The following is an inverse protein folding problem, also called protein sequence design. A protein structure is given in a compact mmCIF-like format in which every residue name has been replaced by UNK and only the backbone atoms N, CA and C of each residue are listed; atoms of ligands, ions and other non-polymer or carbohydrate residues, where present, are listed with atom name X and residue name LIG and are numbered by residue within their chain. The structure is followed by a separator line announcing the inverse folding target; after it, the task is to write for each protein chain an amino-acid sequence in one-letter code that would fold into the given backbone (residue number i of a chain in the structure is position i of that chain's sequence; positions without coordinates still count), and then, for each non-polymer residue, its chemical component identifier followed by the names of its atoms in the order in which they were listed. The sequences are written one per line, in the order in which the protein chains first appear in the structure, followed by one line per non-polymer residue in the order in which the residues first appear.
data_IF_135787936704
#
_entry.id   IF_135787936704
#
_cell.length_a   1.000
_cell.length_b   1.000
_cell.length_c   1.000
_cell.angle_alpha   90.00
_cell.angle_beta   90.00
_cell.angle_gamma   90.00
#
_symmetry.space_group_name_H-M   'P 1'
#
loop_
_entity.id
_entity.type
_entity.pdbx_description
1 polymer ?
#
# COMPACT_ATOMS: atom_id res chain seq x y z
N UNK A 1 18.20 15.62 -8.64
CA UNK A 1 18.39 14.21 -9.46
C UNK A 1 17.25 13.54 -10.08
N UNK A 2 17.62 12.99 -11.08
CA UNK A 2 16.30 11.77 -11.64
C UNK A 2 16.27 10.57 -10.92
N UNK A 3 15.16 9.91 -9.96
CA UNK A 3 15.05 9.08 -9.81
C UNK A 3 13.53 8.08 -9.99
N UNK A 4 14.40 6.93 -10.69
CA UNK A 4 13.43 6.01 -11.28
C UNK A 4 12.69 5.43 -9.88
N UNK A 5 11.75 4.87 -9.79
CA UNK A 5 10.83 4.60 -8.78
C UNK A 5 10.70 3.21 -9.86
N UNK A 6 10.49 2.18 -9.05
CA UNK A 6 10.04 0.56 -9.60
C UNK A 6 9.12 -0.18 -8.74
N UNK A 7 8.08 -0.94 -8.96
CA UNK A 7 7.81 -1.62 -8.23
C UNK A 7 7.44 -2.93 -9.14
N UNK A 8 7.86 -4.09 -8.81
CA UNK A 8 7.78 -4.95 -9.47
C UNK A 8 6.75 -5.80 -8.58
N UNK A 9 5.75 -6.15 -9.47
CA UNK A 9 4.93 -7.60 -9.13
C UNK A 9 5.20 -9.08 -9.96
N UNK A 10 4.28 -10.30 -9.61
CA UNK A 10 4.75 -11.49 -10.30
C UNK A 10 4.59 -11.24 -11.89
N UNK A 11 3.86 -10.39 -11.82
CA UNK A 11 3.48 -10.55 -13.87
C UNK A 11 3.19 -9.24 -14.30
N UNK A 12 3.27 -7.90 -13.76
CA UNK A 12 3.86 -6.48 -14.07
C UNK A 12 4.61 -5.50 -13.39
N UNK A 13 4.78 -4.42 -13.95
CA UNK A 13 5.78 -3.57 -13.15
C UNK A 13 5.31 -2.06 -13.72
N UNK A 14 5.07 -1.54 -12.22
CA UNK A 14 5.12 0.14 -12.45
C UNK A 14 5.92 0.74 -12.23
N UNK A 15 6.32 2.01 -13.17
CA UNK A 15 7.47 2.83 -12.85
C UNK A 15 7.15 4.10 -12.59
N UNK A 16 7.37 5.05 -12.18
CA UNK A 16 8.06 6.53 -11.94
C UNK A 16 9.15 7.03 -12.32
N UNK A 17 9.37 8.16 -13.31
CA UNK A 17 10.43 8.87 -13.13
C UNK A 17 10.53 10.51 -12.30
N UNK A 18 11.06 10.38 -11.11
CA UNK A 18 10.78 12.06 -11.06
C UNK A 18 11.98 12.32 -10.63
N UNK A 19 11.83 13.85 -11.08
CA UNK A 19 12.96 14.80 -10.37
C UNK A 19 12.86 15.45 -8.61
N UNK A 20 13.88 14.96 -7.80
CA UNK A 20 13.94 14.85 -6.83
C UNK A 20 13.95 16.45 -6.42
N UNK A 21 14.03 17.69 -7.22
CA UNK A 21 14.39 18.61 -6.74
C UNK A 21 12.92 19.28 -7.06
N UNK A 22 11.98 19.47 -7.77
CA UNK A 22 10.79 19.90 -8.18
C UNK A 22 10.00 18.90 -7.94
N UNK A 23 9.82 17.71 -7.35
CA UNK A 23 9.53 16.74 -7.13
C UNK A 23 8.04 16.27 -8.27
N UNK A 24 8.62 16.60 -9.41
CA UNK A 24 7.63 17.02 -10.45
C UNK A 24 7.67 15.18 -11.27
N UNK A 25 6.52 14.32 -11.49
CA UNK A 25 6.88 13.10 -12.42
C UNK A 25 7.21 13.57 -13.41
N UNK A 26 8.17 13.22 -14.13
CA UNK A 26 8.82 13.68 -15.60
C UNK A 26 8.23 12.50 -16.23
N UNK A 27 7.82 11.18 -16.29
CA UNK A 27 7.38 9.89 -16.78
C UNK A 27 6.41 9.17 -16.03
N UNK A 28 5.84 8.24 -16.34
CA UNK A 28 5.07 7.39 -15.48
C UNK A 28 4.76 6.23 -16.78
N UNK A 29 4.54 4.83 -16.09
CA UNK A 29 3.60 3.76 -16.59
C UNK A 29 3.40 2.72 -16.20
N UNK A 30 3.63 1.63 -17.03
CA UNK A 30 3.01 0.41 -16.39
C UNK A 30 2.89 -0.46 -17.37
N UNK A 31 4.37 -1.74 -16.99
CA UNK A 31 3.95 -3.23 -17.91
C UNK A 31 3.56 -4.30 -17.20
N UNK A 32 2.08 -4.45 -18.41
CA UNK A 32 1.72 -5.33 -17.86
C UNK A 32 1.41 -7.03 -18.93
N UNK A 33 1.10 -8.39 -18.17
CA UNK A 33 1.16 -9.25 -18.62
C UNK A 33 2.64 -9.62 -19.22
N UNK A 34 3.65 -9.38 -18.21
CA UNK A 34 5.06 -9.83 -18.49
C UNK A 34 5.30 -11.51 -18.17
N UNK A 35 5.79 -12.24 -18.87
CA UNK A 35 5.78 -13.72 -19.37
C UNK A 35 4.24 -13.92 -20.13
N UNK A 36 3.97 -13.33 -20.76
CA UNK A 36 2.73 -13.84 -21.38
C UNK A 36 2.85 -13.23 -23.05
N UNK A 37 2.20 -12.03 -22.93
CA UNK A 37 2.23 -11.07 -24.39
C UNK A 37 2.70 -9.65 -24.47
N UNK A 38 2.74 -9.13 -23.34
CA UNK A 38 3.11 -8.04 -22.43
C UNK A 38 2.57 -6.90 -23.12
N UNK A 39 2.95 -5.88 -22.56
CA UNK A 39 2.14 -4.45 -22.82
C UNK A 39 2.96 -3.42 -21.79
N UNK A 40 3.13 -2.39 -22.80
CA UNK A 40 3.82 -1.37 -21.96
C UNK A 40 3.21 0.26 -22.48
N UNK A 41 2.27 0.49 -21.07
CA UNK A 41 1.79 1.91 -20.78
C UNK A 41 3.18 3.17 -20.53
N UNK A 42 3.68 3.47 -21.72
CA UNK A 42 4.33 5.33 -21.00
C UNK A 42 3.33 6.24 -21.45
N UNK A 43 3.79 7.12 -20.33
CA UNK A 43 3.62 8.90 -20.14
C UNK A 43 4.57 9.51 -19.92
N UNK A 44 4.73 10.57 -21.08
CA UNK A 44 5.83 11.70 -20.20
C UNK A 44 4.70 12.54 -20.06
N UNK A 45 5.03 13.53 -19.07
CA UNK A 45 4.54 14.22 -18.24
C UNK A 45 3.93 15.45 -19.25
N UNK A 46 2.77 15.86 -19.61
CA UNK A 46 2.51 16.70 -21.01
C UNK A 46 2.26 16.16 -22.47
N UNK A 47 1.90 14.93 -22.22
CA UNK A 47 1.95 14.06 -23.35
C UNK A 47 0.54 12.63 -23.13
N UNK A 48 0.00 12.44 -24.76
CA UNK A 48 -0.89 11.53 -24.09
C UNK A 48 -0.06 10.13 -23.87
N UNK A 49 -0.74 9.00 -23.25
CA UNK A 49 -0.59 7.93 -23.42
C UNK A 49 -0.04 7.01 -24.61
N UNK A 50 1.03 6.38 -24.47
CA UNK A 50 1.69 5.57 -25.87
C UNK A 50 0.98 4.22 -25.28
N UNK A 51 1.32 3.35 -26.23
CA UNK A 51 0.73 2.11 -25.42
C UNK A 51 1.55 1.34 -26.48
N UNK A 52 2.47 -0.17 -25.97
CA UNK A 52 2.76 -0.70 -26.86
C UNK A 52 3.15 -2.54 -26.66
N UNK A 53 1.94 -2.70 -27.53
CA UNK A 53 1.68 -4.31 -27.45
C UNK A 53 2.99 -5.01 -27.50
N UNK A 54 4.20 -5.35 -27.52
CA UNK A 54 5.46 -6.70 -27.31
C UNK A 54 5.53 -7.44 -25.79
N UNK A 55 6.37 -8.45 -26.95
CA UNK A 55 6.90 -9.48 -25.73
C UNK A 55 7.20 -9.17 -24.89
N UNK A 56 7.45 -9.32 -23.37
CA UNK A 56 8.03 -9.45 -22.58
C UNK A 56 8.41 -10.77 -21.52
N UNK A 57 8.80 -11.42 -22.59
CA UNK A 57 8.88 -12.67 -21.53
C UNK A 57 9.74 -12.41 -19.91
N UNK A 58 10.75 -11.65 -19.77
CA UNK A 58 10.91 -11.51 -18.78
C UNK A 58 11.05 -10.18 -17.99
N UNK A 59 10.69 -9.92 -16.61
CA UNK A 59 11.00 -8.79 -16.00
C UNK A 59 12.42 -7.59 -16.33
N UNK A 60 13.33 -8.31 -16.92
CA UNK A 60 14.62 -7.70 -17.86
C UNK A 60 14.13 -6.98 -18.93
N UNK A 61 13.13 -7.71 -20.00
CA UNK A 61 13.18 -7.31 -21.07
C UNK A 61 12.16 -5.98 -20.92
N UNK A 62 11.33 -6.49 -19.60
CA UNK A 62 10.05 -4.83 -19.63
C UNK A 62 10.88 -4.01 -19.18
N UNK A 63 11.79 -4.08 -17.90
CA UNK A 63 12.53 -2.97 -17.59
C UNK A 63 13.40 -2.12 -18.86
N UNK A 64 13.97 -3.22 -19.80
CA UNK A 64 14.53 -2.36 -20.95
C UNK A 64 13.47 -1.77 -21.74
N UNK A 65 12.98 -2.08 -22.31
CA UNK A 65 11.33 -1.57 -22.95
C UNK A 65 11.28 0.03 -22.48
N UNK A 66 11.25 -0.22 -20.95
CA UNK A 66 10.84 0.83 -19.93
C UNK A 66 11.74 2.07 -20.20
N UNK A 67 12.92 1.39 -20.14
CA UNK A 67 14.55 2.81 -20.01
C UNK A 67 14.64 2.93 -21.32
N UNK A 68 14.29 2.09 -22.56
CA UNK A 68 13.99 2.68 -23.95
C UNK A 68 12.97 3.70 -24.20
N UNK A 69 11.67 3.45 -23.39
CA UNK A 69 11.14 4.29 -23.68
C UNK A 69 11.07 6.03 -23.07
N UNK A 70 12.26 5.45 -21.51
CA UNK A 70 12.51 7.13 -21.15
C UNK A 70 13.09 8.05 -21.75
N UNK A 71 14.45 7.28 -22.97
CA UNK A 71 15.02 8.01 -23.67
C UNK A 71 15.05 7.85 -25.29
N UNK A 72 13.36 7.72 -25.43
CA UNK A 72 13.22 8.18 -26.92
C UNK A 72 13.33 9.50 -27.06
N UNK A 73 14.04 9.39 -28.61
CA UNK A 73 14.30 10.54 -29.21
C UNK A 73 12.68 11.47 -29.41
N UNK A 74 12.01 11.51 -29.55
CA UNK A 74 10.89 12.19 -29.67
C UNK A 74 9.57 12.09 -28.53
N UNK A 75 9.68 11.47 -27.89
CA UNK A 75 8.33 10.86 -26.68
C UNK A 75 9.44 10.40 -25.01
N UNK A 76 10.66 10.16 -25.20
CA UNK A 76 11.27 10.37 -24.08
C UNK A 76 11.23 11.70 -23.04
N UNK A 77 11.70 11.76 -22.26
CA UNK A 77 11.51 12.67 -20.54
C UNK A 77 13.09 12.39 -20.49
N UNK A 78 14.27 11.82 -21.02
CA UNK A 78 15.53 12.15 -20.87
C UNK A 78 16.26 11.95 -22.21
N UNK A 79 17.47 12.54 -22.20
CA UNK A 79 18.40 12.55 -23.60
C UNK A 79 18.76 10.92 -23.48
N UNK A 80 19.51 10.61 -22.44
CA UNK A 80 20.20 9.49 -21.95
C UNK A 80 19.90 9.10 -20.72
N UNK A 81 20.54 7.16 -20.69
CA UNK A 81 20.59 6.70 -19.53
C UNK A 81 21.20 7.02 -17.94
N UNK A 82 22.64 7.75 -18.49
CA UNK A 82 23.05 8.66 -18.04
C UNK A 82 22.92 9.89 -17.06
N UNK A 83 21.26 10.08 -17.62
CA UNK A 83 20.70 11.42 -16.49
C UNK A 83 20.04 10.79 -15.26
N UNK A 84 19.84 9.09 -15.72
CA UNK A 84 19.15 8.54 -14.72
C UNK A 84 20.09 8.73 -12.93
N UNK A 85 20.06 9.26 -11.79
CA UNK A 85 20.70 9.62 -10.86
C UNK A 85 20.65 8.11 -10.47
N UNK A 86 19.61 7.74 -9.86
CA UNK A 86 19.52 6.83 -8.57
C UNK A 86 18.27 5.64 -9.21
N UNK A 87 18.23 4.96 -8.64
CA UNK A 87 16.65 4.00 -8.62
C UNK A 87 16.52 3.92 -7.42
N UNK A 88 15.14 3.57 -7.02
CA UNK A 88 13.93 3.14 -5.74
C UNK A 88 13.31 1.89 -6.33
N UNK A 89 13.72 1.16 -5.76
CA UNK A 89 12.56 -0.11 -5.15
C UNK A 89 11.81 -0.30 -4.47
N UNK A 90 10.52 -0.52 -4.72
CA UNK A 90 9.67 -1.22 -3.62
C UNK A 90 9.98 -2.68 -3.23
N UNK A 91 10.19 -2.97 -2.02
CA UNK A 91 10.48 -4.20 -1.27
C UNK A 91 9.38 -4.32 -0.58
N UNK A 92 8.33 -5.76 -0.84
CA UNK A 92 7.02 -5.67 0.06
C UNK A 92 7.68 -6.25 1.61
N UNK A 93 8.28 -7.47 1.49
CA UNK A 93 8.98 -7.90 3.31
C UNK A 93 10.12 -7.73 3.31
N UNK A 94 10.72 -6.91 4.61
CA UNK A 94 11.73 -7.18 4.80
C UNK A 94 12.12 -7.74 6.48
N UNK A 95 11.24 -8.09 6.48
CA UNK A 95 11.14 -9.19 7.96
C UNK A 95 11.85 -8.16 9.10
N UNK A 96 12.58 -8.83 9.98
CA UNK A 96 13.01 -8.10 11.16
C UNK A 96 14.17 -7.23 10.83
N UNK A 97 14.93 -7.26 10.05
CA UNK A 97 16.32 -7.44 9.02
C UNK A 97 15.93 -5.50 8.77
N UNK A 98 14.86 -5.45 7.94
CA UNK A 98 14.60 -3.91 7.55
C UNK A 98 14.42 -2.89 8.38
N UNK A 99 14.52 -2.43 9.17
CA UNK A 99 13.86 -0.96 9.77
C UNK A 99 13.44 0.05 9.41
N UNK A 100 14.55 0.32 7.98
CA UNK A 100 14.36 1.34 6.95
C UNK A 100 14.81 0.97 6.03
N UNK A 101 14.73 1.71 5.23
CA UNK A 101 15.13 1.90 3.29
C UNK A 101 16.96 2.08 3.55
N UNK A 102 17.57 0.99 2.60
CA UNK A 102 18.82 0.73 2.52
C UNK A 102 19.33 0.78 1.35
N UNK A 103 20.16 1.39 0.95
CA UNK A 103 21.17 0.92 -0.36
C UNK A 103 21.62 -0.85 -0.62
N UNK A 104 21.12 -1.38 -1.82
CA UNK A 104 20.52 -2.11 -2.32
C UNK A 104 22.60 -2.49 -2.71
N UNK A 105 23.18 -3.57 -1.94
CA UNK A 105 24.34 -4.41 -2.09
C UNK A 105 23.91 -5.74 -2.17
N UNK A 106 25.00 -6.66 -2.31
CA UNK A 106 24.69 -8.30 -2.73
C UNK A 106 24.56 -8.79 -1.45
N UNK A 107 25.05 -7.90 -0.14
CA UNK A 107 25.02 -8.81 1.12
C UNK A 107 22.86 -8.39 1.33
N UNK A 108 22.30 -7.05 1.28
CA UNK A 108 21.66 -6.79 1.64
C UNK A 108 20.18 -7.93 0.97
N UNK A 109 20.67 -8.08 -0.64
CA UNK A 109 19.62 -8.45 -1.64
C UNK A 109 20.04 -9.90 -0.84
N UNK A 110 20.81 -10.56 -0.48
CA UNK A 110 21.31 -12.09 0.63
C UNK A 110 20.12 -12.56 1.59
N UNK A 111 20.10 -10.90 1.69
CA UNK A 111 19.29 -10.88 3.23
C UNK A 111 17.73 -10.93 3.12
N UNK A 112 17.56 -10.10 1.85
CA UNK A 112 16.01 -9.87 1.44
C UNK A 112 15.62 -11.59 0.81
N UNK A 113 16.40 -11.95 0.46
CA UNK A 113 16.45 -13.56 -0.19
C UNK A 113 15.43 -14.79 1.04
N UNK A 114 16.50 -14.00 2.19
CA UNK A 114 16.23 -14.61 3.69
C UNK A 114 14.81 -14.29 4.19
N UNK A 115 13.86 -13.46 3.27
CA UNK A 115 12.43 -12.92 3.81
C UNK A 115 11.59 -13.65 2.87
N UNK A 116 11.99 -14.34 1.54
CA UNK A 116 10.96 -14.92 0.28
C UNK A 116 10.03 -15.96 1.23
N UNK A 117 10.41 -16.69 2.06
CA UNK A 117 9.22 -17.41 2.92
C UNK A 117 7.95 -16.63 3.56
N UNK A 118 7.97 -15.18 3.78
CA UNK A 118 7.33 -14.29 4.28
C UNK A 118 6.46 -13.80 3.28
N UNK A 119 7.07 -13.33 2.23
CA UNK A 119 6.53 -12.72 0.78
C UNK A 119 6.45 -13.78 -0.49
N UNK A 120 6.36 -15.27 -0.55
CA UNK A 120 6.98 -15.81 -1.84
C UNK A 120 5.88 -15.55 -2.72
N UNK A 121 4.97 -14.76 -2.88
CA UNK A 121 4.71 -14.27 -4.00
C UNK A 121 4.81 -12.82 -3.97
N UNK A 122 5.84 -11.92 -3.77
CA UNK A 122 6.38 -10.61 -3.95
C UNK A 122 7.61 -10.45 -3.89
N UNK A 123 8.60 -10.84 -2.88
CA UNK A 123 10.08 -10.79 -2.55
C UNK A 123 10.45 -11.26 -3.92
N UNK A 124 10.25 -12.86 -4.50
CA UNK A 124 11.05 -13.18 -5.62
C UNK A 124 10.76 -12.38 -6.67
N UNK A 125 9.43 -11.48 -7.02
CA UNK A 125 9.65 -10.74 -8.28
C UNK A 125 10.22 -9.32 -8.10
N UNK A 126 10.37 -9.09 -6.78
CA UNK A 126 11.19 -7.85 -6.59
C UNK A 126 12.41 -7.83 -6.51
N UNK A 127 13.41 -8.65 -6.22
CA UNK A 127 14.81 -9.37 -6.68
C UNK A 127 14.90 -9.44 -7.97
N UNK A 128 14.00 -9.72 -8.74
CA UNK A 128 14.27 -10.30 -9.92
C UNK A 128 14.54 -8.85 -10.86
N UNK A 129 13.30 -7.83 -10.29
CA UNK A 129 13.02 -6.56 -10.64
C UNK A 129 14.41 -6.04 -10.38
N UNK A 130 15.15 -5.90 -9.18
CA UNK A 130 16.14 -5.45 -8.76
C UNK A 130 17.54 -5.93 -10.12
N UNK A 131 17.33 -6.95 -10.00
CA UNK A 131 18.89 -7.76 -10.08
C UNK A 131 18.52 -7.46 -12.03
N UNK A 132 17.52 -7.53 -12.56
CA UNK A 132 17.54 -6.74 -14.01
C UNK A 132 17.92 -5.00 -14.28
N UNK A 133 17.51 -4.52 -13.17
CA UNK A 133 18.13 -3.06 -13.02
C UNK A 133 19.33 -2.78 -12.92
N UNK A 134 20.10 -3.59 -11.78
CA UNK A 134 21.77 -3.93 -11.28
C UNK A 134 22.51 -4.32 -13.14
N UNK A 135 22.00 -4.97 -13.98
CA UNK A 135 22.58 -5.77 -14.85
C UNK A 135 22.13 -4.46 -16.22
N UNK A 136 21.20 -3.49 -15.77
CA UNK A 136 20.96 -2.54 -17.09
C UNK A 136 21.64 -1.26 -16.86
N UNK A 137 21.98 -0.84 -16.03
CA UNK A 137 22.50 0.40 -15.11
C UNK A 137 23.38 -0.07 -13.82
N UNK A 138 24.34 -1.05 -13.97
CA UNK A 138 25.04 -1.36 -13.38
C UNK A 138 26.16 -0.36 -12.73
N UNK A 139 26.20 1.06 -12.46
CA UNK A 139 26.89 2.23 -11.99
C UNK A 139 26.10 2.97 -11.32
N UNK A 140 24.52 2.98 -11.35
CA UNK A 140 23.57 3.32 -10.74
C UNK A 140 23.03 3.10 -9.20
N UNK A 141 23.66 3.87 -8.46
CA UNK A 141 23.20 3.34 -6.86
C UNK A 141 21.62 3.11 -7.00
N UNK A 142 20.79 1.98 -6.06
CA UNK A 142 19.73 0.95 -6.19
C UNK A 142 19.57 1.36 -4.61
N UNK A 143 18.25 1.70 -4.74
CA UNK A 143 17.46 1.76 -3.08
C UNK A 143 16.58 0.87 -2.60
N UNK A 144 16.80 0.14 -1.34
CA UNK A 144 14.86 -0.84 -1.25
C UNK A 144 14.82 -0.12 -0.15
N UNK A 145 13.27 -0.04 -0.94
CA UNK A 145 12.49 0.88 0.11
C UNK A 145 11.01 -0.55 0.78
N UNK A 146 10.97 -0.59 2.20
CA UNK A 146 10.55 -1.80 2.43
C UNK A 146 8.71 -1.53 2.83
N UNK A 147 7.68 -2.17 2.65
CA UNK A 147 6.35 -2.09 3.08
C UNK A 147 6.18 -1.67 4.31
N UNK A 148 7.54 -3.21 5.07
CA UNK A 148 7.23 -3.33 6.88
C UNK A 148 8.03 -2.87 7.42
N UNK A 149 8.60 -1.69 6.96
CA UNK A 149 10.11 -0.66 7.58
C UNK A 149 8.98 0.00 8.90
N UNK A 150 8.63 0.63 8.50
CA UNK A 150 7.51 1.60 9.15
C UNK A 150 6.90 0.85 10.22
N UNK A 151 6.55 0.03 10.25
CA UNK A 151 5.97 -1.41 11.27
C UNK A 151 6.52 -1.53 12.52
N UNK A 152 8.34 -0.79 11.81
CA UNK A 152 9.26 -2.08 12.86
C UNK A 152 9.33 -1.21 14.55
N UNK A 153 8.34 -0.37 14.29
CA UNK A 153 8.63 0.59 15.82
C UNK A 153 7.30 -0.10 16.83
N UNK A 154 6.98 -1.16 16.38
CA UNK A 154 5.74 -1.59 17.19
C UNK A 154 6.38 -2.04 18.27
N UNK A 155 5.60 -2.04 19.33
CA UNK A 155 6.08 -2.80 20.63
C UNK A 155 5.47 -4.45 20.38
N UNK A 156 6.71 -5.23 21.60
CA UNK A 156 6.11 -6.79 21.36
C UNK A 156 4.53 -6.94 21.48
N UNK A 157 3.93 -5.94 22.52
CA UNK A 157 2.43 -6.24 22.71
C UNK A 157 1.64 -6.11 21.39
N UNK A 158 2.02 -5.20 20.73
CA UNK A 158 1.44 -5.40 19.33
C UNK A 158 1.78 -6.31 18.66
N UNK A 159 2.41 -6.92 18.00
CA UNK A 159 2.96 -7.80 17.35
C UNK A 159 3.23 -9.09 17.47
N UNK A 160 2.86 -9.63 18.97
CA UNK A 160 3.32 -10.58 19.16
C UNK A 160 1.78 -11.53 18.88
N UNK A 161 1.70 -13.00 18.27
CA UNK A 161 0.44 -13.43 18.40
C UNK A 161 0.37 -14.82 19.68
N UNK A 162 -0.90 -14.97 20.14
CA UNK A 162 -0.88 -15.84 21.24
C UNK A 162 -0.62 -17.12 20.82
N UNK A 163 0.24 -17.85 20.12
CA UNK A 163 0.83 -18.58 19.57
C UNK A 163 1.83 -18.85 20.11
N UNK A 164 2.15 -20.86 20.44
CA UNK A 164 3.63 -21.26 20.98
C UNK A 164 5.18 -20.29 20.71
N UNK A 165 5.52 -19.48 21.96
CA UNK A 165 6.21 -18.72 21.52
C UNK A 165 7.64 -19.08 20.88
N UNK A 166 7.85 -20.86 20.50
CA UNK A 166 8.62 -20.62 19.31
C UNK A 166 8.41 -20.59 18.07
N UNK A 167 7.37 -20.27 17.26
CA UNK A 167 7.12 -20.38 15.99
C UNK A 167 7.52 -18.46 15.92
N UNK A 168 7.39 -17.86 17.15
CA UNK A 168 8.21 -16.58 16.71
C UNK A 168 9.85 -16.74 16.95
N UNK A 169 10.40 -17.83 17.72
CA UNK A 169 11.57 -17.60 17.82
C UNK A 169 12.48 -18.39 16.35
N UNK A 170 11.85 -19.46 16.30
CA UNK A 170 12.47 -20.48 15.05
C UNK A 170 11.86 -19.39 13.60
N UNK A 171 10.98 -18.81 13.32
CA UNK A 171 9.67 -18.77 12.46
C UNK A 171 10.19 -17.22 11.74
N UNK A 172 9.69 -16.34 12.89
CA UNK A 172 10.19 -15.30 12.94
C UNK A 172 8.41 -14.70 12.84
N UNK A 173 7.51 -15.38 13.30
CA UNK A 173 6.01 -15.49 12.78
C UNK A 173 5.55 -14.14 14.23
N UNK A 174 4.98 -13.18 13.45
CA UNK A 174 4.62 -11.90 14.39
C UNK A 174 3.64 -11.02 12.86
N UNK A 175 3.29 -10.20 13.50
CA UNK A 175 2.91 -9.03 13.11
C UNK A 175 3.97 -8.26 12.53
N UNK A 176 3.66 -7.80 11.07
CA UNK A 176 4.78 -7.33 10.25
C UNK A 176 3.90 -6.07 9.86
N UNK A 177 2.83 -5.92 9.36
CA UNK A 177 1.67 -5.21 8.93
C UNK A 177 2.62 -4.58 7.54
N UNK A 178 2.01 -4.19 6.49
CA UNK A 178 2.29 -3.44 5.12
C UNK A 178 1.65 -2.25 5.19
N UNK A 179 1.69 -1.51 3.68
CA UNK A 179 1.36 -0.36 3.31
C UNK A 179 2.67 0.56 3.93
N UNK A 180 3.70 0.19 4.89
CA UNK A 180 4.28 0.91 5.39
C UNK A 180 4.93 2.20 4.79
N UNK A 181 5.24 1.99 3.50
CA UNK A 181 5.31 3.44 2.56
C UNK A 181 4.14 4.71 3.20
N UNK A 182 3.49 3.93 2.39
CA UNK A 182 1.85 4.92 2.83
C UNK A 182 1.63 6.04 3.97
N UNK A 183 1.69 4.46 4.90
CA UNK A 183 1.69 4.92 5.91
C UNK A 183 2.30 5.86 6.65
N UNK A 184 3.58 6.10 6.45
CA UNK A 184 4.28 7.26 7.02
C UNK A 184 4.27 8.28 6.29
N UNK A 185 4.02 7.94 4.92
CA UNK A 185 4.06 9.32 4.07
C UNK A 185 2.66 10.30 4.41
N UNK A 186 1.53 9.45 5.01
CA UNK A 186 0.54 10.05 5.21
C UNK A 186 0.05 10.71 6.44
N UNK A 187 0.94 9.65 7.87
CA UNK A 187 0.74 10.13 8.94
C UNK A 187 1.71 11.92 8.78
N UNK A 188 2.69 11.48 8.68
CA UNK A 188 4.14 13.36 8.33
C UNK A 188 2.97 14.14 7.65
N UNK A 189 2.07 14.20 6.78
CA UNK A 189 1.68 15.03 6.08
C UNK A 189 0.42 15.39 6.67
N UNK A 190 -0.48 14.56 7.63
CA UNK A 190 -1.66 15.11 7.96
C UNK A 190 -1.02 15.73 9.36
N UNK A 191 -0.32 15.70 9.95
CA UNK A 191 0.51 16.00 11.37
C UNK A 191 1.35 17.56 10.53
N UNK A 192 1.71 17.62 9.48
CA UNK A 192 2.16 18.85 8.58
C UNK A 192 0.63 19.83 8.48
N UNK A 193 0.03 19.24 7.75
CA UNK A 193 -1.10 19.77 7.00
C UNK A 193 -2.02 20.30 7.88
N UNK A 194 -2.21 19.84 9.54
CA UNK A 194 -2.76 20.08 10.50
C UNK A 194 -1.95 21.07 11.67
N UNK A 195 -1.08 21.46 11.27
CA UNK A 195 -0.23 22.37 11.76
C UNK A 195 0.13 21.41 13.46
N UNK A 196 0.66 20.21 13.46
CA UNK A 196 0.46 19.92 14.96
C UNK A 196 1.97 19.33 15.04
N UNK A 197 2.72 19.49 16.61
CA UNK A 197 3.64 18.79 16.85
C UNK A 197 4.48 17.32 16.39
N UNK A 198 4.55 17.10 14.96
CA UNK A 198 4.82 15.21 15.53
C UNK A 198 5.11 14.58 16.93
N UNK A 199 5.99 15.52 17.47
CA UNK A 199 6.66 14.51 18.58
C UNK A 199 5.40 15.00 19.81
N UNK A 200 4.43 15.54 19.69
CA UNK A 200 2.98 15.00 20.39
C UNK A 200 1.80 15.09 19.73
N UNK A 201 1.88 13.58 19.38
CA UNK A 201 0.82 13.24 18.16
C UNK A 201 0.32 11.99 18.18
N UNK A 202 -1.05 12.09 18.19
CA UNK A 202 -1.33 11.04 18.13
C UNK A 202 -2.61 10.44 16.99
N UNK A 203 -2.12 9.75 15.86
CA UNK A 203 -2.84 9.90 14.01
C UNK A 203 -3.29 8.25 14.51
N UNK A 204 -4.39 8.14 13.09
CA UNK A 204 -4.85 6.89 12.60
C UNK A 204 -4.61 7.38 11.30
N UNK A 205 -3.83 6.58 10.25
CA UNK A 205 -4.12 5.79 9.08
C UNK A 205 -4.63 5.31 8.44
N UNK A 206 -6.32 5.24 7.81
CA UNK A 206 -6.78 4.31 7.25
C UNK A 206 -6.62 4.18 5.44
N UNK A 207 -5.65 3.47 5.24
CA UNK A 207 -5.08 3.47 3.79
C UNK A 207 -6.31 2.56 3.04
N UNK A 208 -6.78 2.96 2.26
CA UNK A 208 -7.93 2.02 2.18
C UNK A 208 -8.66 1.76 0.49
N UNK A 209 -7.75 1.07 -0.53
CA UNK A 209 -7.74 0.48 -1.46
C UNK A 209 -8.02 -1.22 -1.50
N UNK A 210 -7.82 -1.48 -2.83
CA UNK A 210 -7.90 -2.57 -2.99
C UNK A 210 -7.49 -3.54 -1.98
N UNK A 211 -6.29 -3.15 -2.05
CA UNK A 211 -5.73 -4.23 -0.37
C UNK A 211 -6.07 -2.80 0.94
N UNK A 212 -6.55 -3.14 1.71
CA UNK A 212 -6.68 -1.91 3.05
C UNK A 212 -6.01 -2.34 4.41
N UNK A 213 -5.06 -1.31 4.78
CA UNK A 213 -5.16 -1.18 6.29
C UNK A 213 -5.47 -0.19 7.18
N UNK A 214 -5.41 -0.23 8.65
CA UNK A 214 -4.85 1.19 9.42
C UNK A 214 -4.10 0.88 10.26
N UNK A 215 -3.22 1.63 10.35
CA UNK A 215 -2.47 2.08 11.20
C UNK A 215 -2.48 3.03 12.91
N UNK A 216 -1.85 2.64 13.77
CA UNK A 216 -2.23 3.41 14.63
C UNK A 216 -0.43 4.11 15.20
N UNK A 217 -0.60 5.59 14.62
CA UNK A 217 0.90 6.24 14.93
C UNK A 217 1.15 7.02 16.13
N UNK A 218 2.10 7.17 16.72
CA UNK A 218 2.09 8.00 18.16
C UNK A 218 3.50 8.40 17.93
N UNK A 219 3.47 10.15 17.96
CA UNK A 219 5.16 10.76 17.93
C UNK A 219 5.63 10.80 16.24
N UNK A 220 5.08 10.39 15.47
CA UNK A 220 5.79 9.92 14.12
C UNK A 220 6.27 8.71 14.22
N UNK A 221 5.96 7.48 14.98
CA UNK A 221 5.79 6.06 14.92
C UNK A 221 4.86 4.82 14.88
N UNK A 222 5.03 3.96 14.23
CA UNK A 222 4.25 3.19 14.19
C UNK A 222 3.78 2.42 15.27
N UNK A 223 2.80 2.26 16.08
CA UNK A 223 2.62 1.47 17.37
C UNK A 223 1.73 0.13 17.50
N UNK A 224 1.01 -0.12 15.92
CA UNK A 224 0.19 -0.80 15.64
C UNK A 224 -0.36 -0.72 14.15
N UNK A 225 -0.93 -1.68 13.70
CA UNK A 225 -1.36 -1.86 12.43
C UNK A 225 -2.31 -3.30 12.39
N UNK A 226 -3.09 -2.66 11.15
CA UNK A 226 -4.20 -4.26 10.66
C UNK A 226 -4.09 -5.41 10.24
N UNK A 227 -2.60 -5.29 9.47
CA UNK A 227 -2.33 -6.25 8.24
C UNK A 227 -1.28 -7.22 9.13
N UNK A 228 -1.28 -8.22 8.87
CA UNK A 228 -0.80 -9.30 9.89
C UNK A 228 1.13 -9.67 9.67
N UNK A 229 0.98 -11.04 9.78
CA UNK A 229 2.53 -11.29 9.23
C UNK A 229 2.40 -11.79 7.38
N UNK A 230 1.17 -11.66 6.74
CA UNK A 230 0.59 -11.50 5.58
C UNK A 230 0.10 -10.29 4.95
N UNK A 231 -0.45 -9.87 3.87
CA UNK A 231 -1.34 -8.34 3.79
C UNK A 231 -2.39 -9.53 4.00
N UNK A 232 -3.27 -10.21 4.76
CA UNK A 232 -4.57 -11.35 4.54
C UNK A 232 -5.70 -10.51 5.87
N UNK A 233 -4.29 -10.56 6.76
CA UNK A 233 -5.45 -10.31 8.41
C UNK A 233 -5.52 -8.39 8.39
N UNK A 234 -6.84 -8.53 8.77
CA UNK A 234 -7.59 -7.08 9.12
C UNK A 234 -8.54 -7.05 8.48
N UNK A 235 -8.47 -5.84 7.75
CA UNK A 235 -9.62 -5.25 7.10
C UNK A 235 -10.19 -6.32 5.79
N UNK A 236 -11.77 -6.07 5.82
CA UNK A 236 -12.26 -6.38 4.56
C UNK A 236 -11.67 -5.87 3.29
N UNK A 237 -11.38 -6.33 2.29
CA UNK A 237 -10.61 -6.12 1.40
C UNK A 237 -11.36 -6.01 -0.13
N UNK A 238 -10.95 -5.64 -1.04
CA UNK A 238 -11.11 -6.11 -2.32
C UNK A 238 -11.75 -7.67 -2.31
N UNK A 239 -10.75 -8.36 -2.59
CA UNK A 239 -10.70 -9.89 -2.76
C UNK A 239 -10.55 -10.58 -1.37
N UNK A 240 -10.03 -9.98 -0.59
CA UNK A 240 -9.16 -10.77 0.31
C UNK A 240 -10.34 -10.66 2.11
N UNK A 241 -10.37 -11.49 2.94
CA UNK A 241 -11.26 -11.74 3.91
C UNK A 241 -11.11 -10.79 4.77
N UNK A 242 -10.01 -10.75 5.45
CA UNK A 242 -9.52 -9.87 5.88
C UNK A 242 -9.78 -10.84 7.57
N UNK A 243 -9.80 -10.46 8.54
CA UNK A 243 -9.52 -11.54 9.97
C UNK A 243 -11.14 -12.42 9.99
N UNK A 244 -10.73 -13.65 10.05
CA UNK A 244 -12.00 -14.25 10.39
C UNK A 244 -11.59 -15.74 11.69
N UNK A 245 -12.96 -16.50 11.96
CA UNK A 245 -12.30 -17.14 12.61
C UNK A 245 -11.45 -18.20 12.18
N UNK A 246 -10.28 -18.98 12.77
CA UNK A 246 -9.74 -19.95 11.81
C UNK A 246 -10.04 -21.01 12.03
N UNK A 247 -11.18 -21.38 13.05
CA UNK A 247 -11.73 -22.50 12.43
C UNK A 247 -12.71 -22.54 11.42
N UNK A 248 -12.89 -21.76 10.14
CA UNK A 248 -13.37 -21.49 9.14
C UNK A 248 -12.88 -22.12 7.70
N UNK A 249 -11.32 -21.96 8.04
CA UNK A 249 -10.71 -22.30 7.25
C UNK A 249 -10.92 -24.31 7.38
N UNK A 250 -11.10 -24.55 8.79
CA UNK A 250 -11.10 -25.93 8.39
C UNK A 250 -12.41 -26.63 7.58
N UNK A 251 -13.75 -25.93 8.37
CA UNK A 251 -14.57 -26.48 7.82
C UNK A 251 -14.92 -26.18 6.25
N UNK A 252 -14.65 -25.05 5.49
CA UNK A 252 -14.52 -25.24 4.32
C UNK A 252 -13.26 -26.15 3.44
N UNK A 253 -12.45 -26.26 4.17
CA UNK A 253 -12.08 -27.38 3.51
C UNK A 253 -12.57 -28.42 3.83
N UNK A 254 -13.40 -29.09 4.52
CA UNK A 254 -14.03 -30.17 4.84
C UNK A 254 -15.45 -30.43 3.63
N UNK A 255 -16.38 -29.13 3.49
CA UNK A 255 -17.19 -28.80 2.63
C UNK A 255 -16.97 -29.06 1.64
N UNK A 256 -15.74 -28.16 0.77
CA UNK A 256 -15.43 -28.34 -0.57
C UNK A 256 -14.41 -28.72 -0.69
N UNK A 257 -13.60 -29.71 -0.17
CA UNK A 257 -13.02 -30.78 -0.09
C UNK A 257 -11.68 -30.16 -0.86
N UNK A 258 -10.67 -29.21 -0.13
CA UNK A 258 -10.14 -28.06 -0.83
C UNK A 258 -8.53 -28.67 0.40
N UNK A 259 -7.67 -28.46 -0.41
CA UNK A 259 -6.69 -28.35 0.68
C UNK A 259 -6.18 -27.47 1.26
N UNK A 260 -5.16 -26.82 2.11
CA UNK A 260 -4.84 -25.60 2.51
C UNK A 260 -4.45 -24.86 1.72
N UNK A 261 -3.65 -25.09 0.52
CA UNK A 261 -3.38 -23.88 -0.78
C UNK A 261 -4.55 -23.06 -1.38
N UNK A 262 -6.38 -24.53 -1.33
CA UNK A 262 -7.28 -23.98 -1.88
C UNK A 262 -8.36 -23.32 -0.74
N UNK A 263 -7.95 -23.49 0.21
CA UNK A 263 -9.01 -22.96 1.16
C UNK A 263 -7.87 -20.84 1.80
N UNK A 264 -6.51 -21.09 1.18
CA UNK A 264 -6.12 -19.99 0.89
C UNK A 264 -6.30 -19.15 -0.17
N UNK A 265 -6.38 -19.70 -1.23
CA UNK A 265 -6.79 -18.85 -2.46
C UNK A 265 -8.28 -18.76 -2.31
N UNK A 266 -9.15 -19.19 -1.47
CA UNK A 266 -10.32 -18.57 -0.87
C UNK A 266 -10.26 -16.96 -0.31
N UNK A 267 -9.82 -17.13 0.43
CA UNK A 267 -9.11 -16.04 1.41
C UNK A 267 -8.74 -15.03 1.21
N UNK A 268 -7.58 -14.80 0.03
CA UNK A 268 -6.80 -14.20 -0.51
C UNK A 268 -7.33 -13.31 -2.02
N UNK A 269 -8.29 -14.48 -2.81
CA UNK A 269 -8.82 -14.07 -4.26
C UNK A 269 -10.17 -14.32 -4.64
N UNK A 270 -10.84 -15.04 -3.70
CA UNK A 270 -12.24 -14.95 -4.00
C UNK A 270 -13.04 -14.56 -3.05
N UNK A 271 -12.77 -13.80 -1.59
CA UNK A 271 -13.18 -13.50 -0.65
C UNK A 271 -13.52 -11.38 -0.69
N UNK A 272 -13.77 -10.88 0.36
CA UNK A 272 -13.74 -9.60 0.33
C UNK A 272 -15.17 -9.13 -0.17
N UNK A 273 -15.01 -7.94 -0.62
CA UNK A 273 -16.50 -7.21 -0.94
C UNK A 273 -16.50 -8.00 -2.93
N UNK A 274 -15.73 -8.50 -3.49
CA UNK A 274 -16.31 -9.35 -4.51
C UNK A 274 -16.41 -10.83 -4.00
N UNK A 275 -16.06 -10.91 -3.63
CA UNK A 275 -17.03 -12.34 -2.77
C UNK A 275 -18.46 -12.01 -1.63
N UNK A 276 -18.16 -11.06 -0.83
CA UNK A 276 -19.41 -11.07 -0.57
C UNK A 276 -20.66 -10.77 -1.36
N UNK A 277 -20.56 -10.12 -2.61
CA UNK A 277 -21.29 -9.40 -3.43
C UNK A 277 -21.23 -10.09 -5.22
N UNK A 278 -20.24 -11.10 -5.34
CA UNK A 278 -20.40 -11.86 -6.86
C UNK A 278 -20.38 -10.26 -7.92
N UNK A 279 -20.49 -9.05 -7.54
CA UNK A 279 -20.37 -7.81 -8.57
C UNK A 279 -18.74 -7.57 -8.83
N UNK A 280 -18.20 -6.54 -8.11
CA UNK A 280 -16.68 -6.55 -8.56
C UNK A 280 -15.99 -6.36 -7.22
N UNK A 281 -14.34 -5.83 -7.31
CA UNK A 281 -13.42 -5.20 -6.04
C UNK A 281 -14.03 -4.34 -6.36
N UNK A 282 -14.13 -3.11 -7.24
CA UNK A 282 -14.26 -1.98 -7.58
C UNK A 282 -15.08 -1.29 -6.87
N UNK A 283 -15.37 -0.30 -5.68
CA UNK A 283 -15.72 0.39 -5.33
C UNK A 283 -16.88 1.12 -6.05
N UNK A 284 -16.47 1.71 -7.16
CA UNK A 284 -17.34 2.53 -8.12
C UNK A 284 -18.35 1.71 -8.71
N UNK A 285 -18.05 0.62 -9.11
CA UNK A 285 -19.09 -0.47 -9.15
C UNK A 285 -19.87 -0.78 -7.76
N UNK A 286 -19.33 -1.26 -6.78
CA UNK A 286 -20.38 -1.58 -5.55
C UNK A 286 -21.11 0.05 -4.95
N UNK A 287 -20.68 1.16 -5.26
CA UNK A 287 -21.39 2.11 -4.98
C UNK A 287 -22.38 2.47 -6.02
N UNK A 288 -22.28 2.08 -7.25
CA UNK A 288 -23.59 2.26 -8.20
C UNK A 288 -24.09 1.08 -7.38
N UNK A 289 -23.96 -0.13 -6.98
CA UNK A 289 -24.95 -1.37 -6.91
C UNK A 289 -25.76 -0.74 -5.74
N UNK A 290 -25.11 -0.35 -4.88
CA UNK A 290 -25.76 0.34 -3.34
C UNK A 290 -26.75 1.06 -3.79
N UNK A 291 -26.57 2.19 -4.59
CA UNK A 291 -27.43 2.97 -5.05
C UNK A 291 -28.84 2.75 -5.76
N UNK A 292 -28.55 1.74 -6.48
CA UNK A 292 -29.74 0.55 -7.14
C UNK A 292 -30.14 -0.27 -5.80
N UNK A 293 -30.38 -0.05 -4.78
CA UNK A 293 -30.69 -0.99 -3.51
C UNK A 293 -30.51 -2.35 -3.74
N UNK A 294 -29.32 -3.02 -4.25
CA UNK A 294 -28.87 -4.07 -4.33
C UNK A 294 -28.08 -4.47 -2.75
N UNK A 295 -28.99 -5.58 -2.53
CA UNK A 295 -28.66 -5.69 -1.02
C UNK A 295 -27.41 -6.57 -0.48
N UNK A 296 -26.64 -7.40 -1.39
CA UNK A 296 -25.62 -7.82 -1.75
C UNK A 296 -24.63 -6.32 -1.30
N UNK A 297 -24.62 -5.66 -1.84
CA UNK A 297 -23.66 -4.75 -1.65
C UNK A 297 -23.79 -3.62 -0.79
N UNK A 298 -25.20 -3.37 -0.54
CA UNK A 298 -25.43 -2.56 0.34
C UNK A 298 -24.73 -3.08 2.14
N UNK A 299 -24.74 -4.59 2.30
CA UNK A 299 -24.29 -5.21 3.33
C UNK A 299 -22.49 -5.45 3.30
N UNK A 300 -22.23 -5.43 2.10
CA UNK A 300 -20.56 -5.58 2.14
C UNK A 300 -20.32 -4.05 2.05
N UNK A 301 -20.29 -3.08 1.63
CA UNK A 301 -20.09 -1.66 2.20
C UNK A 301 -20.78 -1.71 3.46
N UNK A 302 -21.35 -2.27 4.17
CA UNK A 302 -21.69 -2.15 6.13
C UNK A 302 -20.50 -2.65 6.30
N UNK A 303 -20.16 -3.82 6.32
CA UNK A 303 -19.13 -5.09 6.77
C UNK A 303 -17.90 -4.31 6.26
N UNK A 304 -17.70 -3.86 5.37
CA UNK A 304 -16.10 -3.12 5.42
C UNK A 304 -15.86 -1.65 6.21
N UNK A 305 -17.47 -0.82 6.27
CA UNK A 305 -17.18 0.03 7.07
C UNK A 305 -17.30 -0.16 8.29
N UNK A 306 -18.06 -0.96 8.73
CA UNK A 306 -17.97 -1.61 10.02
C UNK A 306 -16.76 -1.90 11.19
N UNK A 307 -15.70 -2.42 9.85
CA UNK A 307 -14.78 -3.69 10.17
C UNK A 307 -13.43 -2.25 10.35
N UNK A 308 -13.56 -0.81 9.42
CA UNK A 308 -13.02 -0.02 9.44
C UNK A 308 -12.88 1.06 10.80
N UNK A 309 -14.18 0.91 11.31
CA UNK A 309 -14.58 1.65 12.76
C UNK A 309 -13.91 0.89 13.79
N UNK A 310 -14.12 -0.44 13.67
CA UNK A 310 -13.83 -1.54 14.95
C UNK A 310 -11.98 -1.14 14.76
N UNK A 311 -11.54 -1.48 13.82
CA UNK A 311 -10.04 -1.15 14.14
C UNK A 311 -9.77 0.38 14.47
N UNK A 312 -10.29 1.50 13.92
CA UNK A 312 -9.67 3.02 14.05
C UNK A 312 -10.52 2.52 16.14
N UNK A 313 -11.21 2.00 16.55
CA UNK A 313 -11.79 2.13 17.82
C UNK A 313 -10.46 1.64 18.96
N UNK A 314 -10.12 0.44 18.33
CA UNK A 314 -9.10 -0.77 18.77
C UNK A 314 -7.98 0.67 18.77
N UNK A 315 -7.22 0.66 18.10
CA UNK A 315 -6.33 2.02 18.07
C UNK A 315 -6.22 3.18 18.51
N UNK A 316 -7.49 3.71 18.93
CA UNK A 316 -7.81 4.56 19.60
C UNK A 316 -7.65 4.37 21.09
N UNK A 317 -8.23 2.81 21.54
CA UNK A 317 -7.85 2.17 22.82
C UNK A 317 -6.31 1.94 23.53
N UNK A 318 -5.25 1.77 22.45
CA UNK A 318 -4.47 1.24 22.21
C UNK A 318 -3.12 2.45 22.46
N UNK A 319 -3.78 3.55 22.17
CA UNK A 319 -3.06 4.94 22.10
C UNK A 319 -3.38 6.08 23.09
N UNK A 320 -4.47 4.98 23.82
CA UNK A 320 -5.36 6.36 24.96
C UNK A 320 -5.76 7.71 24.37
N UNK A 321 -6.56 7.58 23.34
CA UNK A 321 -7.12 9.08 22.76
C UNK A 321 -6.44 8.96 20.95
N UNK A 322 -6.84 10.03 20.22
CA UNK A 322 -6.25 10.16 19.00
C UNK A 322 -6.70 11.46 18.73
N UNK A 323 -5.91 12.19 18.00
CA UNK A 323 -5.88 13.68 17.22
C UNK A 323 -6.36 13.52 16.26
N UNK A 324 -6.01 13.15 15.16
CA UNK A 324 -6.44 13.15 13.87
C UNK A 324 -6.33 11.94 13.49
N UNK A 325 -7.48 11.60 12.21
CA UNK A 325 -7.72 10.47 11.53
C UNK A 325 -7.66 11.06 9.81
N UNK A 326 -6.52 9.92 9.02
CA UNK A 326 -6.45 10.71 7.57
C UNK A 326 -7.30 9.46 7.15
N UNK A 327 -8.05 9.38 6.11
CA UNK A 327 -8.19 8.84 4.72
C UNK A 327 -7.82 8.81 3.35
N UNK A 328 -6.93 7.80 3.02
CA UNK A 328 -6.18 7.52 2.61
C UNK A 328 -6.22 6.22 1.03
N UNK A 329 -5.56 6.16 0.04
CA UNK A 329 -5.69 5.30 -0.84
C UNK A 329 -7.14 5.58 -1.96
N UNK A 330 -7.02 4.68 -2.69
CA UNK A 330 -7.95 5.08 -3.95
C UNK A 330 -9.58 5.09 -3.28
N UNK A 331 -9.80 4.31 -2.40
CA UNK A 331 -11.34 4.52 -1.63
C UNK A 331 -11.48 5.47 -1.02
N UNK A 332 -10.43 5.70 0.21
CA UNK A 332 -10.07 6.79 1.07
C UNK A 332 -10.77 7.69 0.98
N UNK A 333 -9.75 8.04 -0.43
CA UNK A 333 -9.59 9.70 -0.97
C UNK A 333 -11.00 9.63 -1.64
N UNK A 334 -11.37 8.82 -2.54
CA UNK A 334 -12.20 9.07 -3.49
C UNK A 334 -14.22 9.05 -3.34
N UNK A 335 -14.38 7.91 -2.75
CA UNK A 335 -15.52 7.55 -1.73
C UNK A 335 -16.19 7.89 -0.86
N UNK A 336 -16.96 9.21 -0.47
CA UNK A 336 -17.81 10.01 -0.09
C UNK A 336 -18.55 9.22 1.11
N UNK A 337 -19.15 8.47 0.36
CA UNK A 337 -19.96 7.39 1.24
C UNK A 337 -19.52 6.29 2.27
N UNK A 338 -18.08 5.91 1.98
CA UNK A 338 -17.21 5.15 3.03
C UNK A 338 -16.86 6.06 3.84
N UNK A 339 -16.67 7.13 3.71
CA UNK A 339 -16.33 7.95 4.92
C UNK A 339 -16.48 8.64 5.63
N UNK A 340 -18.01 8.74 5.07
CA UNK A 340 -19.20 9.64 6.29
C UNK A 340 -19.94 8.09 6.84
N UNK A 341 -19.74 6.84 6.24
CA UNK A 341 -20.31 5.53 6.90
C UNK A 341 -19.55 5.21 8.29
N UNK A 342 -18.22 5.24 7.92
CA UNK A 342 -17.02 5.32 9.15
C UNK A 342 -17.08 5.59 9.74
N UNK A 343 -17.01 7.11 9.76
CA UNK A 343 -17.30 8.84 11.02
C UNK A 343 -18.53 8.13 11.79
N UNK A 344 -19.64 7.87 10.90
CA UNK A 344 -21.00 7.87 12.21
C UNK A 344 -20.66 6.85 13.01
N UNK A 345 -19.95 5.98 13.15
CA UNK A 345 -19.45 5.18 14.32
C UNK A 345 -18.80 5.36 15.14
N UNK A 346 -17.87 6.38 14.97
CA UNK A 346 -17.01 7.35 15.88
C UNK A 346 -17.39 8.51 16.22
N UNK A 347 -18.58 8.98 16.52
CA UNK A 347 -19.42 10.24 17.16
C UNK A 347 -19.13 10.03 18.39
N UNK A 348 -18.79 9.08 19.48
CA UNK A 348 -18.60 8.95 20.56
C UNK A 348 -16.97 9.53 20.55
N UNK A 349 -15.96 10.15 19.94
CA UNK A 349 -15.05 10.95 19.85
C UNK A 349 -15.15 11.81 19.06
N UNK A 350 -16.29 12.29 19.44
CA UNK A 350 -16.44 13.83 19.10
C UNK A 350 -16.72 14.47 18.01
N UNK A 351 -16.65 13.48 16.82
CA UNK A 351 -16.31 13.58 15.16
C UNK A 351 -17.52 14.14 15.33
N UNK A 352 -17.59 14.60 14.10
CA UNK A 352 -19.05 15.40 13.33
C UNK A 352 -18.25 15.73 11.92
N UNK A 353 -18.65 14.74 10.69
CA UNK A 353 -18.28 15.10 9.31
C UNK A 353 -19.07 16.65 8.84
N UNK A 354 -18.36 16.91 8.18
CA UNK A 354 -18.79 18.47 7.30
C UNK A 354 -19.28 17.75 5.75
N UNK A 355 -20.43 17.40 5.75
CA UNK A 355 -21.06 16.52 4.79
C UNK A 355 -20.44 17.31 3.48
N UNK A 356 -20.73 18.48 2.95
CA UNK A 356 -20.65 19.44 1.87
C UNK A 356 -19.16 19.14 1.49
N UNK A 357 -18.28 19.41 2.37
CA UNK A 357 -16.76 19.27 1.98
C UNK A 357 -16.73 17.49 1.77
N UNK A 358 -16.96 17.24 2.47
CA UNK A 358 -16.72 15.23 1.91
C UNK A 358 -17.01 14.97 0.91
N UNK A 359 -18.60 15.75 0.64
CA UNK A 359 -18.74 14.73 -0.64
C UNK A 359 -18.30 15.33 -2.07
N UNK A 360 -17.83 16.89 -1.78
CA UNK A 360 -16.69 17.80 -2.91
C UNK A 360 -15.39 17.30 -2.74
N UNK A 361 -14.72 16.39 -1.54
CA UNK A 361 -13.31 16.02 -2.03
C UNK A 361 -13.53 14.82 -2.53
N UNK A 362 -12.46 14.89 -3.45
CA UNK A 362 -12.12 13.45 -4.49
C UNK A 362 -10.67 13.88 -5.18
N UNK A 363 -10.06 13.17 -3.96
CA UNK A 363 -8.22 13.17 -4.21
C UNK A 363 -7.53 14.34 -3.86
N UNK A 364 -8.09 15.16 -3.33
CA UNK A 364 -7.40 16.40 -2.72
C UNK A 364 -7.62 16.50 -1.26
N UNK A 365 -6.61 16.75 -0.47
CA UNK A 365 -6.05 17.37 1.14
C UNK A 365 -7.61 18.01 1.14
N UNK A 366 -8.03 17.59 2.34
CA UNK A 366 -8.90 18.56 2.72
C UNK A 366 -9.24 17.93 4.21
N UNK A 367 -9.64 18.62 5.40
CA UNK A 367 -10.33 18.69 6.67
C UNK A 367 -11.61 18.54 6.20
N UNK A 368 -12.12 17.36 6.38
CA UNK A 368 -13.71 17.16 6.11
C UNK A 368 -14.63 17.27 7.76
N UNK A 369 -13.66 16.93 8.59
CA UNK A 369 -14.97 17.52 9.61
C UNK A 369 -14.98 18.69 10.17
N UNK A 370 -16.26 18.95 10.95
CA UNK A 370 -16.52 20.29 11.02
C UNK A 370 -15.43 20.80 11.93
N UNK A 371 -15.35 22.45 11.91
CA UNK A 371 -14.80 23.20 12.85
C UNK A 371 -14.16 23.16 14.06
N UNK A 372 -15.67 22.14 15.15
CA UNK A 372 -16.10 21.84 16.12
C UNK A 372 -15.53 20.60 16.73
N UNK A 373 -15.37 19.63 15.55
CA UNK A 373 -14.99 18.30 15.72
C UNK A 373 -13.82 18.35 16.53
N UNK A 374 -14.08 17.08 17.54
CA UNK A 374 -12.63 17.12 18.83
C UNK A 374 -11.42 16.58 18.53
N UNK A 375 -12.00 15.60 17.06
CA UNK A 375 -11.23 15.07 16.67
C UNK A 375 -10.95 15.17 15.18
N UNK A 376 -9.84 15.77 14.27
CA UNK A 376 -9.80 16.26 13.01
C UNK A 376 -9.95 15.04 12.28
N UNK A 377 -10.62 15.19 10.79
CA UNK A 377 -10.92 13.85 9.92
C UNK A 377 -10.79 14.69 8.85
N UNK A 378 -9.37 14.26 8.10
CA UNK A 378 -8.80 14.41 6.70
C UNK A 378 -9.04 13.37 5.45
N UNK A 379 -9.30 14.03 4.07
CA UNK A 379 -8.17 12.86 3.28
C UNK A 379 -6.90 13.63 2.81
N UNK A 380 -5.55 12.73 3.46
CA UNK A 380 -4.52 13.07 2.64
C UNK A 380 -4.50 12.10 1.63
N UNK A 381 -4.10 12.43 0.37
CA UNK A 381 -3.64 11.52 -0.36
C UNK A 381 -2.60 10.85 -0.51
N UNK A 382 -2.42 9.43 -0.83
CA UNK A 382 -0.82 9.12 -0.57
C UNK A 382 -0.39 9.40 -2.18
N UNK A 383 1.21 9.29 -1.67
CA UNK A 383 2.40 8.98 -2.94
C UNK A 383 3.41 8.61 -2.79
N UNK A 384 3.27 6.78 -2.85
CA UNK A 384 4.40 6.28 -2.73
C UNK A 384 5.54 6.41 -3.54
N UNK A 385 5.14 6.88 -4.56
CA UNK A 385 6.69 6.76 -5.91
C UNK A 385 7.35 8.12 -5.08
N UNK A 386 6.89 9.21 -5.00
CA UNK A 386 7.15 9.87 -4.07
C UNK A 386 8.02 9.36 -3.10
N UNK A 387 7.19 9.05 -1.87
CA UNK A 387 8.40 8.59 -0.42
C UNK A 387 9.44 7.92 -1.08
N UNK A 388 9.32 7.16 -1.88
CA UNK A 388 10.16 6.31 -2.54
C UNK A 388 11.44 6.69 -2.51
N UNK A 389 11.15 8.22 -3.78
CA UNK A 389 12.27 8.37 -4.57
C UNK A 389 13.03 9.27 -3.10
N UNK A 390 12.20 10.20 -1.99
CA UNK A 390 12.41 11.09 -1.27
C UNK A 390 13.45 10.07 -0.34
N UNK A 391 13.44 9.19 0.13
CA UNK A 391 14.11 7.88 0.76
C UNK A 391 15.34 7.31 0.25
N UNK A 392 14.95 7.36 -1.38
CA UNK A 392 16.61 7.06 -2.19
C UNK A 392 17.23 8.06 -2.16
N UNK A 393 16.71 9.52 -2.16
CA UNK A 393 17.63 10.65 -2.37
C UNK A 393 18.50 10.59 -1.00
N UNK A 394 18.02 10.30 -0.20
CA UNK A 394 18.59 10.85 1.50
C UNK A 394 19.14 9.51 1.79
N UNK A 395 19.54 8.78 1.01
CA UNK A 395 20.45 7.41 0.88
C UNK A 395 21.25 7.54 -0.03
N UNK A 396 21.42 8.07 -1.28
CA UNK A 396 22.28 8.37 -2.21
C UNK A 396 23.32 9.67 -2.30
N UNK A 397 22.74 10.82 -1.79
CA UNK A 397 23.43 11.81 -1.65
C UNK A 397 24.75 11.73 -0.74
#
# INVERSE_FOLDING_TARGET
MNVLVINCGSSSLKYQLIDSETEAVLAKGLCERIGIDGRLVYQKTGLDKEITEAAMPTHKQAIQMVLDAIVNPKTGALKSLAEVDAVGHRVVHGGEKFASSVVLTEEVLAQIEECNDLAPLHNPANLIGIRACQELMPNVPMVGVFDTAFHQTMPKKAYLYGLPHEYYEKYKVRRYGFHGTSHSFVSKRLVEYLGMDINNSKVIVAHLGNGASVSAVVNGKCVDTSMGLTPLEGLVMGTRSGDIDPAIMEFITKKENLDIEGVMNVLNKKSGVQGMTGISSDFRDLEAAYNEGNEYAINAIEVFCYRVAKYIGSYVAAMNGVDAIAFTAGIGENTNLVRRKIAAYLGYLGITIDNEVNDATHGDEAVISTPDSKVKVCVIPTNEELAIARETVALVK
#
